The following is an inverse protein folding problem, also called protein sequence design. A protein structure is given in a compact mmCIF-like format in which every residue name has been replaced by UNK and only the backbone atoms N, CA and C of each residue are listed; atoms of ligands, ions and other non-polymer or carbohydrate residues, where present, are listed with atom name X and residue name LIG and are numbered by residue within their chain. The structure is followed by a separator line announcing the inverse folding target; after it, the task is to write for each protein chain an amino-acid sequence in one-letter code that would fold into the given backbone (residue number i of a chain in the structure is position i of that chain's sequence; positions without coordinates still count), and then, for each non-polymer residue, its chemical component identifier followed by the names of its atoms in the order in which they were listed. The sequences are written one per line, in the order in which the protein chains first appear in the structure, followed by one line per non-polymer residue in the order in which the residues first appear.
data_IF_740137637431
#
_entry.id   IF_740137637431
#
_cell.length_a   1.000
_cell.length_b   1.000
_cell.length_c   1.000
_cell.angle_alpha   90.00
_cell.angle_beta   90.00
_cell.angle_gamma   90.00
#
_symmetry.space_group_name_H-M   'P 1'
#
loop_
_entity.id
_entity.type
_entity.pdbx_description
1 polymer ?
#
# COMPACT_ATOMS: atom_id res chain seq x y z
N UNK A 1 24.33 2.75 1.60
CA UNK A 1 25.82 2.72 0.81
C UNK A 1 25.56 1.02 -0.30
N UNK A 2 25.27 2.36 -2.00
CA UNK A 2 25.19 1.15 -2.84
C UNK A 2 25.61 -0.42 -2.75
N UNK A 3 27.05 -0.45 -2.32
CA UNK A 3 28.19 -1.64 -2.28
C UNK A 3 28.10 -2.16 -0.98
N UNK A 4 27.09 -1.87 0.06
CA UNK A 4 26.80 -2.56 1.08
C UNK A 4 25.57 -3.08 0.20
N UNK A 5 24.32 -2.81 0.10
CA UNK A 5 23.18 -3.19 -0.29
C UNK A 5 23.10 -4.59 -1.74
N UNK A 6 24.35 -4.44 -2.68
CA UNK A 6 24.94 -5.26 -3.31
C UNK A 6 25.53 -6.62 -2.26
N UNK A 7 26.07 -6.46 -1.68
CA UNK A 7 26.46 -7.63 -0.75
C UNK A 7 25.52 -8.11 -0.11
N UNK A 8 24.63 -7.47 -0.06
CA UNK A 8 23.41 -8.51 1.37
C UNK A 8 22.07 -8.49 0.02
N UNK A 9 21.78 -8.25 -0.68
CA UNK A 9 20.76 -8.04 -1.50
C UNK A 9 20.84 -9.10 -2.48
N UNK A 10 20.09 -10.02 -2.85
CA UNK A 10 20.09 -10.93 -3.64
C UNK A 10 18.98 -11.23 -4.69
N UNK A 11 18.70 -10.49 -6.11
CA UNK A 11 17.38 -10.78 -6.54
C UNK A 11 17.44 -11.79 -7.64
N UNK A 12 16.65 -12.35 -7.76
CA UNK A 12 16.27 -13.63 -8.73
C UNK A 12 14.86 -13.78 -9.52
N UNK A 13 14.96 -13.12 -10.42
CA UNK A 13 13.88 -12.88 -11.26
C UNK A 13 13.66 -14.03 -12.81
N UNK A 14 12.66 -14.21 -12.80
CA UNK A 14 11.87 -15.02 -14.05
C UNK A 14 12.43 -14.47 -14.94
N UNK A 15 12.48 -12.86 -15.25
CA UNK A 15 12.35 -12.33 -16.28
C UNK A 15 13.83 -12.14 -16.72
N UNK A 16 14.81 -12.12 -16.01
CA UNK A 16 16.28 -12.06 -16.19
C UNK A 16 17.45 -13.49 -16.25
N UNK A 17 16.10 -14.35 -16.14
CA UNK A 17 17.53 -15.25 -16.47
C UNK A 17 17.71 -15.72 -17.68
N UNK A 18 18.65 -15.98 -18.03
CA UNK A 18 19.14 -16.16 -19.79
C UNK A 18 18.89 -17.28 -20.24
N UNK A 19 17.69 -17.55 -21.39
CA UNK A 19 17.59 -18.38 -22.36
C UNK A 19 17.70 -20.07 -21.78
N UNK A 20 18.86 -20.40 -21.74
CA UNK A 20 19.94 -20.99 -21.35
C UNK A 20 18.88 -22.24 -19.81
N UNK A 21 18.57 -21.22 -18.55
CA UNK A 21 18.11 -21.74 -18.00
C UNK A 21 16.73 -22.62 -18.22
N UNK A 22 16.91 -23.83 -17.74
CA UNK A 22 15.49 -24.57 -18.60
C UNK A 22 14.02 -23.61 -17.21
N UNK A 23 14.21 -23.50 -15.82
CA UNK A 23 13.15 -22.93 -15.33
C UNK A 23 13.58 -22.43 -13.89
N UNK A 24 12.92 -21.40 -13.60
CA UNK A 24 12.83 -20.98 -12.47
C UNK A 24 12.51 -22.39 -11.53
N UNK A 25 13.08 -22.06 -10.19
CA UNK A 25 12.97 -22.72 -9.11
C UNK A 25 11.63 -22.70 -8.89
N UNK A 26 10.55 -24.18 -9.26
CA UNK A 26 9.52 -24.27 -9.02
C UNK A 26 9.70 -24.86 -7.35
N UNK A 27 9.33 -24.20 -6.28
CA UNK A 27 9.37 -24.67 -5.16
C UNK A 27 7.95 -25.65 -4.69
N UNK A 28 7.78 -26.42 -5.68
CA UNK A 28 6.58 -27.70 -6.12
C UNK A 28 8.04 -29.03 -5.78
N UNK A 29 9.03 -29.07 -6.35
CA UNK A 29 9.88 -29.96 -6.53
C UNK A 29 10.46 -29.59 -5.03
N UNK A 30 11.12 -30.50 -4.57
CA UNK A 30 11.85 -31.13 -3.00
C UNK A 30 13.28 -30.74 -3.27
N UNK A 31 13.73 -30.98 -4.22
CA UNK A 31 15.09 -30.51 -4.84
C UNK A 31 15.60 -28.71 -4.87
N UNK A 32 14.71 -28.21 -5.19
CA UNK A 32 14.47 -26.91 -5.55
C UNK A 32 14.15 -26.31 -4.24
N UNK A 33 13.52 -27.19 -3.70
CA UNK A 33 13.21 -26.54 -1.92
C UNK A 33 14.76 -26.52 -0.83
N UNK A 34 15.40 -27.48 -1.28
CA UNK A 34 16.90 -28.41 -0.23
C UNK A 34 18.09 -27.37 -1.07
N UNK A 35 17.90 -26.80 -2.13
CA UNK A 35 19.01 -25.70 -2.61
C UNK A 35 18.38 -24.29 -2.09
N UNK A 36 17.71 -23.88 -1.97
CA UNK A 36 17.19 -22.97 -1.29
C UNK A 36 17.39 -22.63 0.07
N UNK A 37 16.99 -23.78 0.59
CA UNK A 37 17.29 -24.21 2.25
C UNK A 37 18.77 -23.92 2.17
N UNK A 38 19.48 -24.32 1.69
CA UNK A 38 20.67 -24.94 1.98
C UNK A 38 21.52 -23.00 1.69
N UNK A 39 21.06 -22.39 0.54
CA UNK A 39 21.48 -21.39 0.39
C UNK A 39 21.55 -20.51 1.96
N UNK A 40 20.27 -20.57 2.48
CA UNK A 40 19.85 -19.71 3.92
C UNK A 40 20.81 -20.83 4.60
N UNK A 41 20.78 -21.38 5.19
CA UNK A 41 21.83 -22.02 5.71
C UNK A 41 23.23 -21.42 5.86
N UNK A 42 24.12 -21.72 4.50
CA UNK A 42 25.23 -20.64 4.34
C UNK A 42 24.92 -19.31 4.77
N UNK A 43 23.94 -18.71 4.72
CA UNK A 43 24.06 -17.68 5.04
C UNK A 43 23.49 -17.16 6.73
N UNK A 44 23.42 -17.98 6.91
CA UNK A 44 23.07 -18.01 8.72
C UNK A 44 24.03 -18.84 9.34
N UNK A 45 25.12 -19.21 8.71
CA UNK A 45 26.32 -19.79 9.18
C UNK A 45 27.63 -18.66 9.64
N UNK A 46 27.20 -17.62 8.53
CA UNK A 46 28.09 -16.50 8.35
C UNK A 46 27.62 -15.16 9.61
N UNK A 47 26.68 -16.15 10.47
CA UNK A 47 26.15 -14.86 11.30
C UNK A 47 24.88 -13.99 11.10
N UNK A 48 24.52 -14.07 9.93
CA UNK A 48 23.47 -13.43 9.21
C UNK A 48 21.53 -14.29 9.54
N UNK A 49 20.99 -12.98 9.72
CA UNK A 49 19.52 -13.80 9.74
C UNK A 49 19.28 -12.97 8.83
N UNK A 50 18.86 -14.14 7.26
CA UNK A 50 18.12 -13.73 6.00
C UNK A 50 16.57 -13.54 6.41
N UNK A 51 16.51 -12.67 5.10
CA UNK A 51 15.07 -12.66 5.02
C UNK A 51 14.99 -12.87 2.95
N UNK A 52 14.37 -13.40 2.78
CA UNK A 52 13.65 -14.53 2.22
C UNK A 52 12.27 -13.49 1.54
N UNK A 53 12.19 -13.09 0.68
CA UNK A 53 10.58 -12.48 -0.20
C UNK A 53 10.27 -12.94 -1.28
N UNK A 54 9.06 -14.17 -0.94
CA UNK A 54 9.03 -14.85 -2.57
C UNK A 54 7.69 -14.28 -3.14
N UNK A 55 8.10 -13.82 -4.07
CA UNK A 55 6.77 -13.07 -4.93
C UNK A 55 6.44 -13.75 -6.26
N UNK A 56 5.53 -13.99 -6.95
CA UNK A 56 4.35 -14.44 -5.65
C UNK A 56 4.53 -16.09 -5.65
N UNK A 57 3.71 -16.31 -4.63
CA UNK A 57 3.52 -17.90 -4.36
C UNK A 57 2.84 -18.56 -5.18
N UNK A 58 2.06 -17.88 -6.41
CA UNK A 58 0.87 -18.90 -7.29
C UNK A 58 2.36 -18.83 -8.25
N UNK A 59 3.10 -18.46 -8.34
CA UNK A 59 3.90 -18.22 -9.91
C UNK A 59 5.10 -19.03 -9.10
N UNK A 60 5.64 -19.65 -8.14
CA UNK A 60 6.41 -20.54 -7.35
C UNK A 60 6.11 -22.10 -7.25
N UNK A 61 4.87 -22.33 -6.70
CA UNK A 61 3.95 -23.10 -6.33
C UNK A 61 3.19 -23.40 -7.14
N UNK A 62 2.56 -24.75 -8.30
CA UNK A 62 1.65 -24.97 -8.81
C UNK A 62 -0.08 -25.42 -7.79
N UNK A 63 -0.40 -24.52 -7.24
CA UNK A 63 -1.58 -25.00 -7.20
C UNK A 63 -2.80 -25.76 -7.90
N UNK A 64 -2.58 -26.98 -7.83
CA UNK A 64 -3.93 -27.37 -8.29
C UNK A 64 -5.25 -26.74 -8.36
N UNK A 65 -6.14 -27.33 -8.99
CA UNK A 65 -7.87 -26.62 -8.95
C UNK A 65 -8.47 -27.04 -7.87
N UNK A 66 -7.65 -28.07 -6.95
CA UNK A 66 -8.35 -28.54 -5.72
C UNK A 66 -8.43 -28.25 -4.23
N UNK A 67 -7.61 -26.82 -4.16
CA UNK A 67 -7.39 -26.16 -3.00
C UNK A 67 -7.55 -27.22 -2.06
N UNK A 68 -6.37 -28.51 -2.31
CA UNK A 68 -6.55 -29.46 -1.21
C UNK A 68 -5.41 -29.06 -0.20
N UNK A 69 -5.60 -29.02 1.00
CA UNK A 69 -4.50 -28.39 2.20
C UNK A 69 -3.12 -29.86 1.73
N UNK A 70 -3.46 -31.08 1.31
CA UNK A 70 -2.25 -31.63 1.33
C UNK A 70 -1.55 -31.04 -0.18
N UNK A 71 -1.16 -30.42 -0.94
CA UNK A 71 -0.88 -29.69 -2.08
C UNK A 71 0.43 -28.73 -1.68
N UNK A 72 -0.14 -28.37 -0.63
CA UNK A 72 0.52 -26.77 0.51
C UNK A 72 1.52 -27.50 1.50
N UNK A 73 1.39 -28.95 1.41
CA UNK A 73 2.06 -29.51 2.88
C UNK A 73 3.59 -29.56 2.49
N UNK A 74 4.29 -29.98 1.20
CA UNK A 74 5.82 -29.39 0.99
C UNK A 74 6.33 -28.46 1.40
N UNK A 75 5.75 -27.15 0.59
CA UNK A 75 5.63 -25.99 0.95
C UNK A 75 6.02 -25.45 2.35
N UNK A 76 4.67 -25.65 2.90
CA UNK A 76 4.54 -25.47 4.69
C UNK A 76 5.89 -25.96 5.99
N UNK A 77 5.87 -27.49 4.67
CA UNK A 77 7.22 -28.05 5.55
C UNK A 77 9.15 -27.54 5.23
N UNK A 78 9.09 -26.76 4.03
CA UNK A 78 10.35 -26.05 3.64
C UNK A 78 10.17 -24.60 4.62
N UNK A 79 9.02 -23.68 4.64
CA UNK A 79 8.87 -22.55 5.56
C UNK A 79 8.75 -23.22 6.82
N UNK A 80 8.52 -24.45 7.03
CA UNK A 80 9.31 -24.59 8.79
C UNK A 80 10.58 -25.00 8.86
N UNK A 81 11.34 -25.42 8.20
CA UNK A 81 12.72 -26.13 8.16
C UNK A 81 13.77 -24.37 7.90
N UNK A 82 13.26 -23.86 7.13
CA UNK A 82 13.54 -22.11 7.24
C UNK A 82 13.78 -21.42 8.40
N UNK A 83 12.77 -21.36 9.29
CA UNK A 83 12.34 -20.95 9.86
C UNK A 83 13.13 -21.63 11.17
N UNK A 84 13.22 -22.75 11.58
CA UNK A 84 14.17 -23.35 12.32
C UNK A 84 15.74 -23.24 12.12
N UNK A 85 16.16 -22.92 10.77
CA UNK A 85 17.32 -22.50 10.77
C UNK A 85 17.69 -20.67 10.98
N UNK A 86 16.50 -20.01 11.71
CA UNK A 86 16.63 -18.67 11.86
C UNK A 86 16.65 -17.56 10.37
N UNK A 87 15.73 -18.37 9.57
CA UNK A 87 15.53 -17.58 8.24
C UNK A 87 14.16 -16.87 8.38
N UNK A 88 14.00 -15.60 8.18
CA UNK A 88 12.69 -14.97 7.96
C UNK A 88 12.07 -14.99 6.43
N UNK A 89 10.86 -15.05 6.42
CA UNK A 89 9.69 -15.54 4.91
C UNK A 89 9.06 -14.91 5.18
N UNK A 90 9.34 -13.58 3.80
CA UNK A 90 8.04 -12.82 3.50
C UNK A 90 7.00 -14.14 2.77
N UNK A 91 6.01 -13.89 2.33
CA UNK A 91 5.28 -14.52 1.04
C UNK A 91 4.30 -13.63 0.88
N UNK A 92 4.24 -13.27 -0.61
CA UNK A 92 3.18 -12.71 -1.19
C UNK A 92 2.80 -13.37 -2.00
N UNK A 93 0.97 -13.37 -1.93
CA UNK A 93 0.11 -14.00 -2.30
C UNK A 93 -1.02 -13.01 -2.59
N UNK A 94 -1.73 -13.09 -3.90
CA UNK A 94 -2.96 -12.40 -4.40
C UNK A 94 -4.26 -12.84 -3.46
N UNK A 95 -5.40 -12.00 -3.35
CA UNK A 95 -6.77 -12.54 -2.26
C UNK A 95 -7.25 -12.97 -3.62
N UNK A 96 -8.44 -14.28 -2.71
CA UNK A 96 -9.26 -14.78 -4.33
C UNK A 96 -10.71 -13.46 -4.41
N UNK A 97 -10.58 -13.75 -5.24
CA UNK A 97 -11.62 -12.87 -6.59
C UNK A 97 -12.86 -12.42 -5.62
N UNK A 98 -13.28 -13.32 -4.91
CA UNK A 98 -14.44 -13.14 -4.20
C UNK A 98 -14.76 -12.55 -2.54
N UNK A 99 -13.35 -11.68 -2.55
CA UNK A 99 -12.75 -11.08 -1.39
C UNK A 99 -13.59 -11.57 -0.15
N UNK A 100 -14.06 -13.16 0.04
CA UNK A 100 -14.59 -13.47 1.16
C UNK A 100 -13.55 -13.20 2.18
N UNK A 101 -14.19 -13.17 3.75
CA UNK A 101 -13.59 -12.23 4.61
C UNK A 101 -13.15 -13.93 5.46
N UNK A 102 -11.73 -14.03 5.73
CA UNK A 102 -11.62 -15.29 6.38
C UNK A 102 -11.91 -15.12 8.31
N UNK A 103 -11.80 -16.45 8.84
CA UNK A 103 -11.80 -16.35 10.54
C UNK A 103 -11.26 -15.37 10.88
N UNK A 104 -9.98 -14.84 10.29
CA UNK A 104 -8.78 -13.67 11.01
C UNK A 104 -9.61 -12.48 10.73
N UNK A 105 -9.98 -11.93 10.32
CA UNK A 105 -10.95 -11.23 9.74
C UNK A 105 -10.02 -10.18 8.52
N UNK A 106 -9.57 -10.89 7.66
CA UNK A 106 -9.02 -10.41 6.48
C UNK A 106 -9.65 -11.00 5.23
N UNK A 107 -9.52 -10.86 3.85
CA UNK A 107 -9.51 -11.60 2.43
C UNK A 107 -9.45 -12.66 2.40
N UNK A 108 -9.78 -13.79 2.52
CA UNK A 108 -8.92 -14.98 2.33
C UNK A 108 -8.05 -14.71 0.69
N UNK A 109 -6.97 -15.53 1.13
CA UNK A 109 -6.04 -15.57 -0.74
C UNK A 109 -6.31 -16.69 -1.18
N UNK A 110 -6.33 -17.02 -2.59
CA UNK A 110 -6.58 -18.23 -3.45
C UNK A 110 -5.71 -18.86 -3.05
N UNK A 111 -6.14 -20.12 -2.79
CA UNK A 111 -5.84 -21.33 -2.15
C UNK A 111 -5.74 -21.82 -0.64
N UNK A 112 -5.33 -22.69 0.00
CA UNK A 112 -5.67 -23.57 0.66
C UNK A 112 -5.64 -22.45 2.24
N UNK A 113 -6.15 -22.32 3.46
CA UNK A 113 -6.41 -21.81 4.32
C UNK A 113 -5.37 -22.54 5.69
N UNK A 114 -4.67 -23.38 5.05
CA UNK A 114 -3.75 -24.31 6.07
C UNK A 114 -2.97 -23.58 6.03
N UNK A 115 -2.26 -22.93 5.21
CA UNK A 115 -0.47 -21.95 4.84
C UNK A 115 -1.21 -20.60 6.20
N UNK A 116 -1.97 -20.44 6.11
CA UNK A 116 -2.12 -19.20 7.53
C UNK A 116 -1.76 -20.40 8.96
N UNK A 117 -2.17 -21.50 8.83
CA UNK A 117 -1.71 -21.57 10.46
C UNK A 117 -0.26 -21.49 10.53
N UNK A 118 0.65 -21.91 9.65
CA UNK A 118 2.08 -22.02 9.80
C UNK A 118 2.55 -20.21 9.79
N UNK A 119 2.19 -19.47 9.31
CA UNK A 119 2.44 -18.18 9.59
C UNK A 119 2.33 -17.54 10.37
N UNK A 120 3.53 -16.98 11.03
CA UNK A 120 3.38 -15.89 12.28
C UNK A 120 2.87 -14.89 12.01
N UNK A 121 2.32 -13.65 11.16
CA UNK A 121 2.12 -12.53 10.55
C UNK A 121 1.18 -13.41 9.32
N UNK A 122 0.31 -12.58 9.26
CA UNK A 122 -0.41 -12.22 7.72
C UNK A 122 -1.37 -10.81 7.68
N UNK A 123 -0.51 -10.20 6.67
CA UNK A 123 -0.75 -8.57 6.19
C UNK A 123 -1.92 -8.47 4.79
N UNK A 124 -2.84 -7.98 5.01
CA UNK A 124 -3.74 -7.77 3.73
C UNK A 124 -3.48 -6.04 3.71
N UNK A 125 -3.24 -6.12 2.42
CA UNK A 125 -3.29 -4.43 1.44
C UNK A 125 -4.47 -4.29 0.98
N UNK A 126 -5.48 -3.91 1.04
CA UNK A 126 -6.50 -3.31 0.62
C UNK A 126 -6.34 -2.02 -0.12
N UNK A 127 -7.32 -2.46 -2.05
CA UNK A 127 -6.96 -0.60 -2.49
C UNK A 127 -8.05 0.35 -1.65
N UNK A 128 -7.80 1.71 -1.03
CA UNK A 128 -8.70 2.34 -0.87
C UNK A 128 -8.98 3.14 -2.51
N UNK A 129 -10.56 3.15 -2.11
CA UNK A 129 -11.28 3.50 -3.16
C UNK A 129 -10.97 5.52 -3.40
N UNK A 130 -10.73 6.07 -2.22
CA UNK A 130 -10.45 7.56 -2.35
C UNK A 130 -8.49 7.73 -2.46
N UNK A 131 -7.90 6.93 -3.63
CA UNK A 131 -6.66 7.15 -3.88
C UNK A 131 -6.26 8.79 -4.46
N UNK A 132 -5.52 9.42 -4.20
CA UNK A 132 -4.97 10.71 -4.84
C UNK A 132 -4.76 10.24 -6.01
N UNK A 133 -4.90 11.29 -7.46
CA UNK A 133 -4.23 11.21 -8.77
C UNK A 133 -2.86 10.42 -8.39
N UNK A 134 -2.36 9.60 -9.40
CA UNK A 134 -0.85 9.23 -8.88
C UNK A 134 -0.61 8.79 -7.78
N UNK A 135 -1.49 8.56 -6.42
CA UNK A 135 -1.05 7.73 -5.34
C UNK A 135 -1.38 6.70 -5.44
N UNK A 136 -0.99 6.09 -4.27
CA UNK A 136 -1.94 4.42 -4.55
C UNK A 136 -2.09 3.89 -3.10
N UNK A 137 -2.83 3.91 -2.87
CA UNK A 137 -3.08 4.22 -1.07
C UNK A 137 -3.72 2.51 -0.74
N UNK A 138 -3.59 1.93 -0.01
CA UNK A 138 -3.96 0.57 1.03
C UNK A 138 -3.97 1.32 2.38
N UNK A 139 -5.35 -0.04 2.80
CA UNK A 139 -5.54 0.14 3.91
C UNK A 139 -4.90 -1.42 4.23
N UNK A 140 -4.39 -1.33 5.41
CA UNK A 140 -3.16 -2.65 5.90
C UNK A 140 -3.69 -2.86 7.18
N UNK A 141 -4.34 -4.27 6.79
CA UNK A 141 -5.26 -5.23 7.70
C UNK A 141 -4.20 -6.04 8.20
N UNK A 142 -4.01 -6.45 9.44
CA UNK A 142 -3.68 -7.16 9.87
C UNK A 142 -4.81 -8.55 10.43
N UNK A 143 -4.13 -9.56 10.01
CA UNK A 143 -5.37 -10.60 10.59
C UNK A 143 -4.61 -11.37 11.52
N UNK A 144 -3.67 -12.02 11.41
CA UNK A 144 -3.14 -13.17 12.03
C UNK A 144 -1.93 -12.32 12.90
N UNK A 145 -1.77 -12.76 13.85
CA UNK A 145 -0.52 -11.52 14.94
C UNK A 145 -0.33 -13.16 15.80
N UNK A 146 1.04 -13.61 16.00
CA UNK A 146 0.87 -14.38 17.30
C UNK A 146 1.67 -13.68 18.60
N UNK A 147 2.21 -12.32 18.49
CA UNK A 147 2.38 -11.12 19.01
C UNK A 147 2.42 -10.04 18.55
N UNK A 148 1.38 -9.49 19.62
CA UNK A 148 0.96 -8.18 20.08
C UNK A 148 -0.09 -7.22 19.46
N UNK A 149 -0.57 -6.66 19.85
CA UNK A 149 -1.73 -5.68 18.79
C UNK A 149 -2.09 -5.94 17.35
N UNK A 150 -2.75 -5.92 16.82
CA UNK A 150 -3.27 -5.65 14.85
C UNK A 150 -3.54 -4.56 14.86
N UNK A 151 -2.52 -4.45 13.82
CA UNK A 151 -2.34 -3.35 12.56
C UNK A 151 -3.28 -2.45 11.84
N UNK A 152 -4.45 -2.12 12.46
CA UNK A 152 -5.22 -1.11 11.35
C UNK A 152 -4.63 0.00 10.82
N UNK A 153 -4.13 0.36 9.64
CA UNK A 153 -3.96 1.56 9.07
C UNK A 153 -3.78 1.48 7.92
N UNK A 154 -4.18 3.37 7.28
CA UNK A 154 -3.53 3.01 5.90
C UNK A 154 -2.44 3.92 5.58
N UNK A 155 -2.04 3.61 4.12
CA UNK A 155 -0.67 4.26 3.62
C UNK A 155 -1.03 4.54 2.54
N UNK A 156 0.01 5.13 1.54
CA UNK A 156 -0.20 5.77 0.84
C UNK A 156 1.46 6.10 -0.05
N UNK A 157 1.35 5.38 -1.14
CA UNK A 157 2.73 5.84 -2.05
C UNK A 157 2.89 7.36 -2.49
N UNK A 158 3.77 8.03 -2.38
CA UNK A 158 3.73 9.57 -2.93
C UNK A 158 4.68 8.97 -4.25
N UNK A 159 4.13 9.18 -5.47
CA UNK A 159 5.39 8.81 -6.99
C UNK A 159 6.01 9.88 -6.99
N UNK A 160 6.28 11.10 -6.68
CA UNK A 160 7.24 12.25 -6.39
C UNK A 160 8.17 12.29 -5.17
N UNK A 161 7.97 11.49 -4.38
CA UNK A 161 9.17 11.46 -3.35
C UNK A 161 9.50 9.97 -3.62
N UNK A 162 8.86 9.55 -4.54
CA UNK A 162 9.21 7.87 -4.03
C UNK A 162 8.71 6.63 -2.56
N UNK A 163 8.31 7.53 -1.55
CA UNK A 163 8.20 7.06 -0.38
C UNK A 163 6.69 6.76 -0.04
N UNK A 164 6.80 5.51 0.82
CA UNK A 164 5.70 5.37 1.99
C UNK A 164 5.28 5.80 2.79
N UNK A 165 4.36 6.51 2.94
CA UNK A 165 3.68 6.93 3.81
C UNK A 165 2.30 6.93 4.75
N UNK A 166 2.59 6.89 6.34
CA UNK A 166 0.73 6.77 6.73
C UNK A 166 0.10 7.93 6.32
N UNK A 167 -1.03 7.05 5.58
CA UNK A 167 -2.17 8.04 5.75
C UNK A 167 -3.58 8.00 6.49
N UNK A 168 -3.74 9.21 6.98
CA UNK A 168 -4.85 9.24 7.70
C UNK A 168 -6.25 10.00 7.21
N UNK A 169 -6.97 9.27 7.07
CA UNK A 169 -8.34 9.59 6.40
C UNK A 169 -9.15 10.33 7.49
N UNK A 170 -8.89 10.82 8.69
CA UNK A 170 -9.03 12.19 9.21
C UNK A 170 -8.36 13.40 8.92
N UNK A 171 -7.18 12.79 8.39
CA UNK A 171 -6.57 14.18 7.45
C UNK A 171 -7.46 14.63 6.14
N UNK A 172 -7.62 13.53 5.96
CA UNK A 172 -8.87 14.09 4.19
C UNK A 172 -10.05 15.08 5.03
N UNK A 173 -10.56 14.27 5.58
CA UNK A 173 -11.68 15.12 6.26
C UNK A 173 -11.55 16.25 6.97
N UNK A 174 -10.52 16.75 7.71
CA UNK A 174 -9.95 18.05 8.07
C UNK A 174 -9.57 18.86 6.55
N UNK A 175 -8.98 18.40 5.66
CA UNK A 175 -8.41 19.27 4.60
C UNK A 175 -9.95 19.32 3.75
N UNK A 176 -11.11 18.65 3.91
CA UNK A 176 -12.18 18.70 3.11
C UNK A 176 -12.64 20.15 3.56
N UNK A 177 -12.90 20.23 5.35
CA UNK A 177 -13.29 21.35 6.23
C UNK A 177 -12.25 22.36 6.10
N UNK A 178 -11.10 22.18 5.81
CA UNK A 178 -10.48 23.29 5.80
C UNK A 178 -10.31 23.93 4.33
N UNK A 179 -10.44 23.21 2.94
CA UNK A 179 -11.58 23.62 1.81
C UNK A 179 -12.68 24.62 1.89
N UNK A 180 -13.48 23.59 2.23
CA UNK A 180 -14.83 24.50 2.77
C UNK A 180 -14.87 25.99 3.52
N UNK A 181 -14.07 25.83 4.98
CA UNK A 181 -13.44 26.99 5.15
C UNK A 181 -12.60 27.85 4.51
N UNK A 182 -11.88 27.82 3.17
CA UNK A 182 -11.63 28.65 2.50
C UNK A 182 -12.41 29.40 1.16
N UNK A 183 -13.55 28.20 1.03
CA UNK A 183 -14.37 28.82 0.23
C UNK A 183 -15.39 29.64 1.25
N UNK A 184 -15.94 29.26 2.33
CA UNK A 184 -16.81 30.21 3.01
C UNK A 184 -16.35 31.97 3.34
N UNK A 185 -14.63 31.61 3.53
CA UNK A 185 -14.04 32.93 3.58
C UNK A 185 -13.36 33.81 2.42
N UNK A 186 -14.00 33.33 1.05
CA UNK A 186 -14.23 33.72 -0.13
C UNK A 186 -12.62 34.22 -0.43
N UNK A 187 -12.04 33.69 0.07
CA UNK A 187 -10.54 33.34 -0.59
C UNK A 187 -10.23 32.63 -1.98
N UNK A 188 -11.11 31.81 -2.81
CA UNK A 188 -10.96 31.40 -3.69
C UNK A 188 -12.36 31.32 -4.81
N UNK A 189 -11.89 32.21 -5.92
CA UNK A 189 -12.48 32.40 -6.89
C UNK A 189 -12.41 31.91 -8.11
N UNK A 190 -11.10 30.87 -8.33
CA UNK A 190 -11.34 29.89 -9.49
C UNK A 190 -10.38 28.98 -8.99
N UNK A 191 -10.02 27.44 -9.74
CA UNK A 191 -8.96 26.40 -9.41
C UNK A 191 -7.50 27.05 -8.93
N UNK A 192 -6.97 27.70 -9.90
CA UNK A 192 -5.93 28.46 -9.50
C UNK A 192 -5.58 29.11 -8.16
N UNK A 193 -6.79 30.00 -7.63
CA UNK A 193 -6.49 30.60 -6.46
C UNK A 193 -6.27 29.70 -5.56
N UNK A 194 -6.85 28.71 -5.39
CA UNK A 194 -7.19 27.18 -4.63
C UNK A 194 -5.67 26.46 -4.42
N UNK A 195 -5.30 26.79 -5.55
CA UNK A 195 -4.05 25.65 -6.33
C UNK A 195 -2.98 26.25 -5.50
N UNK A 196 -2.82 28.07 -5.71
CA UNK A 196 -2.08 28.62 -5.07
C UNK A 196 -1.64 28.71 -3.52
N UNK A 197 -3.22 28.66 -2.80
CA UNK A 197 -3.14 28.49 -1.46
C UNK A 197 -2.60 27.31 -0.90
N UNK A 198 -3.17 26.46 -1.66
CA UNK A 198 -2.59 24.53 -1.30
C UNK A 198 -1.25 24.40 -1.40
N UNK A 199 -0.54 25.44 -2.02
CA UNK A 199 0.79 25.26 -2.89
C UNK A 199 0.65 23.62 -3.69
N UNK A 200 -0.14 23.43 -4.04
CA UNK A 200 -0.35 22.12 -5.15
C UNK A 200 -1.04 22.27 -6.66
N UNK A 201 -0.61 21.67 -7.59
CA UNK A 201 -0.67 22.04 -9.03
C UNK A 201 -2.67 22.21 -9.20
N UNK A 202 -2.64 23.21 -10.11
CA UNK A 202 -4.42 22.74 -10.41
C UNK A 202 -4.98 21.34 -10.05
N UNK A 203 -4.83 20.82 -11.00
CA UNK A 203 -5.32 19.30 -11.31
C UNK A 203 -5.65 18.80 -9.64
N UNK A 204 -4.56 19.12 -8.73
CA UNK A 204 -4.81 18.30 -7.02
C UNK A 204 -5.58 19.04 -7.22
N UNK A 205 -5.64 20.72 -7.08
CA UNK A 205 -6.83 21.19 -6.47
C UNK A 205 -7.96 21.27 -6.81
N UNK A 206 -8.14 21.19 -8.00
CA UNK A 206 -9.42 20.35 -8.71
C UNK A 206 -9.98 19.12 -8.15
N UNK A 207 -9.44 18.31 -7.99
CA UNK A 207 -9.48 17.17 -7.19
C UNK A 207 -10.21 17.18 -5.69
N UNK A 208 -9.21 17.84 -5.19
CA UNK A 208 -9.77 18.16 -4.13
C UNK A 208 -11.07 18.67 -3.59
N UNK A 209 -11.27 19.75 -4.09
CA UNK A 209 -12.64 20.26 -4.52
C UNK A 209 -13.90 19.24 -4.79
N UNK A 210 -13.34 18.56 -5.90
CA UNK A 210 -14.40 17.26 -6.59
C UNK A 210 -14.61 16.47 -5.33
N UNK A 211 -13.34 16.20 -4.38
CA UNK A 211 -13.68 14.85 -3.35
C UNK A 211 -14.76 15.43 -2.00
N UNK A 212 -14.13 16.69 -1.81
CA UNK A 212 -15.18 17.33 -0.98
C UNK A 212 -16.29 17.43 -0.87
N UNK A 213 -16.96 17.69 -2.55
CA UNK A 213 -18.18 17.38 -2.95
C UNK A 213 -18.62 16.06 -3.17
N UNK A 214 -17.95 15.02 -3.45
CA UNK A 214 -18.56 13.72 -3.39
C UNK A 214 -18.42 13.10 -1.96
N UNK A 215 -17.54 13.79 -1.02
CA UNK A 215 -18.50 13.17 0.71
C UNK A 215 -18.84 14.19 1.27
N UNK A 216 -20.01 14.87 0.36
CA UNK A 216 -20.67 15.58 0.84
C UNK A 216 -20.75 16.89 1.97
N UNK A 217 -19.45 17.30 2.19
CA UNK A 217 -19.06 18.24 2.95
C UNK A 217 -19.33 19.87 2.33
N UNK A 218 -19.83 19.59 1.05
CA UNK A 218 -20.62 20.61 0.87
C UNK A 218 -20.97 20.47 -0.48
N UNK A 219 -22.21 21.33 -1.51
CA UNK A 219 -22.72 20.83 -2.66
C UNK A 219 -21.92 21.68 -3.40
N UNK A 220 -22.35 20.87 -4.83
CA UNK A 220 -21.60 21.86 -6.35
C UNK A 220 -22.20 23.22 -6.51
N UNK A 221 -23.21 23.37 -6.00
CA UNK A 221 -24.30 24.81 -5.74
C UNK A 221 -23.67 25.34 -5.06
N UNK A 222 -23.24 25.22 -3.82
CA UNK A 222 -22.55 25.76 -2.68
C UNK A 222 -21.30 26.33 -3.12
N UNK A 223 -20.01 25.60 -3.60
CA UNK A 223 -19.25 25.65 -4.45
C UNK A 223 -19.46 27.11 -5.93
N UNK A 224 -20.41 27.32 -6.91
CA UNK A 224 -20.91 27.72 -7.50
C UNK A 224 -21.36 29.04 -6.64
N UNK A 225 -21.94 29.31 -5.32
CA UNK A 225 -22.22 30.37 -4.98
C UNK A 225 -20.92 30.80 -4.28
N UNK A 226 -20.23 30.46 -3.36
CA UNK A 226 -18.55 31.06 -2.64
C UNK A 226 -18.08 31.70 -4.01
N UNK A 227 -17.44 30.67 -5.32
CA UNK A 227 -17.12 31.27 -6.17
C UNK A 227 -17.57 32.52 -6.73
N UNK A 228 -18.75 32.46 -6.64
CA UNK A 228 -19.45 33.98 -7.39
C UNK A 228 -19.43 35.10 -6.53
N UNK A 229 -19.35 34.90 -5.41
CA UNK A 229 -19.13 36.17 -4.07
C UNK A 229 -17.61 36.17 -4.03
N UNK A 230 -16.23 35.83 -3.97
CA UNK A 230 -15.29 35.83 -3.84
C UNK A 230 -14.86 36.60 -4.78
N UNK A 231 -15.69 36.22 -6.21
CA UNK A 231 -15.23 37.15 -7.69
C UNK A 231 -15.72 38.90 -7.21
N UNK A 232 -16.89 38.69 -7.02
CA UNK A 232 -17.43 39.99 -6.84
C UNK A 232 -17.29 41.01 -5.41
N UNK A 233 -16.98 40.14 -4.54
CA UNK A 233 -16.92 40.53 -2.98
C UNK A 233 -15.68 40.42 -2.79
N UNK A 234 -14.60 39.21 -3.10
CA UNK A 234 -13.83 39.04 -1.90
C UNK A 234 -12.81 39.92 -2.49
N UNK A 235 -12.01 41.14 -2.81
CA UNK A 235 -11.32 42.01 -3.15
C UNK A 235 -10.20 41.52 -4.42
N UNK A 236 -8.99 42.07 -4.47
CA UNK A 236 -8.34 41.84 -5.44
C UNK A 236 -7.48 40.02 -4.94
N UNK A 237 -7.00 39.87 -6.46
CA UNK A 237 -6.67 38.49 -6.37
C UNK A 237 -5.27 38.24 -5.11
N UNK A 238 -4.44 38.75 -5.38
CA UNK A 238 -2.88 38.93 -4.18
C UNK A 238 -4.09 38.81 -2.65
N UNK A 239 -4.52 39.52 -2.64
CA UNK A 239 -5.35 39.87 -1.24
C UNK A 239 -5.92 38.53 -0.82
N UNK A 240 -7.05 37.90 -1.80
CA UNK A 240 -7.66 36.67 -1.48
C UNK A 240 -6.52 35.52 -0.97
N UNK A 241 -5.36 35.70 -2.29
CA UNK A 241 -4.49 34.27 -1.91
C UNK A 241 -3.72 34.19 -0.34
N UNK A 242 -3.55 35.68 -0.09
CA UNK A 242 -2.40 35.92 1.09
C UNK A 242 -3.81 35.43 2.58
N UNK A 243 -4.95 35.84 2.16
CA UNK A 243 -6.49 35.71 3.48
C UNK A 243 -6.03 34.20 3.45
N UNK A 244 -6.18 33.30 2.51
CA UNK A 244 -6.04 31.79 2.40
C UNK A 244 -5.10 31.25 3.02
N UNK A 245 -3.97 31.81 2.57
CA UNK A 245 -2.77 31.20 3.40
C UNK A 245 -2.41 31.14 4.93
N UNK A 246 -3.20 32.40 5.47
CA UNK A 246 -3.07 32.76 6.52
C UNK A 246 -4.18 32.16 7.44
N UNK A 247 -5.48 31.69 6.91
CA UNK A 247 -5.96 30.92 7.41
C UNK A 247 -6.34 29.24 7.54
N UNK A 248 -4.93 29.15 6.66
CA UNK A 248 -4.46 27.37 6.77
C UNK A 248 -2.87 27.94 7.59
N UNK A 249 -2.58 28.61 8.19
CA UNK A 249 -1.44 29.11 9.20
C UNK A 249 -2.08 28.61 10.65
N UNK A 250 -3.51 29.00 10.58
CA UNK A 250 -4.63 29.39 12.10
C UNK A 250 -5.13 28.09 12.32
N UNK A 251 -5.77 26.91 11.24
CA UNK A 251 -6.52 26.66 11.07
C UNK A 251 -5.86 24.74 11.11
#
# INVERSE_FOLDING_TARGET
DEEELRKNFRYLSRVSQPDEVDEFLSLDLEENQMELLRWLHESTEKGKSPLVLLDNLSNLVELGDDNSAGQMQPFNMMVTKARKQGCSMGIIHHTGKAMTIGPDGIPTWRGSYDMATRLDKTICLLPCKSSLDGYVTFQVLEGKSRRGQRINMSIQFNPFERRWELFDESSTEDRHQLIKGLLEETCVAKIEDLSVILERSPSSAERYLKQAIESEVFSDRDWKNWKSEAKYNGGAKDERIQRGKEFLEEN
#
